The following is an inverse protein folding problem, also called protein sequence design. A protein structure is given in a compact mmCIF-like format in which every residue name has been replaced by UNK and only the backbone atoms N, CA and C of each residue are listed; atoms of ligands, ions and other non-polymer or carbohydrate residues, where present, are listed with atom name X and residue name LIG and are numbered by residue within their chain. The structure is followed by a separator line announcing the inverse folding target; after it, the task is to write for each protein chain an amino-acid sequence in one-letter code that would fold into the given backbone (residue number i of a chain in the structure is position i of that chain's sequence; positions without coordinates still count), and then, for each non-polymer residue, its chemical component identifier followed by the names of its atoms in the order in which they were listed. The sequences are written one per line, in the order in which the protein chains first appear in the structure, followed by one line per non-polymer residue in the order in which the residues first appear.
data_IF_209535323759
#
_entry.id   IF_209535323759
#
_cell.length_a   1.000
_cell.length_b   1.000
_cell.length_c   1.000
_cell.angle_alpha   90.00
_cell.angle_beta   90.00
_cell.angle_gamma   90.00
#
_symmetry.space_group_name_H-M   'P 1'
#
loop_
_entity.id
_entity.type
_entity.pdbx_description
1 polymer ?
#
# COMPACT_ATOMS: atom_id res chain seq x y z
N UNK A 1 -8.94 17.24 -24.53
CA UNK A 1 -8.46 16.69 -23.51
C UNK A 1 -7.86 18.10 -22.50
N UNK A 2 -8.39 17.55 -20.97
CA UNK A 2 -7.91 18.18 -19.98
C UNK A 2 -6.74 17.25 -19.87
N UNK A 3 -5.10 18.19 -19.65
CA UNK A 3 -4.25 17.84 -18.81
C UNK A 3 -4.10 17.34 -17.29
N UNK A 4 -3.42 16.14 -16.86
CA UNK A 4 -3.04 16.05 -15.56
C UNK A 4 -3.45 17.00 -14.46
N UNK A 5 -2.61 17.99 -14.73
CA UNK A 5 -2.68 19.35 -14.00
C UNK A 5 -3.65 20.06 -13.82
N UNK A 6 -3.82 20.32 -14.55
CA UNK A 6 -5.55 20.74 -14.75
C UNK A 6 -7.03 19.92 -14.27
N UNK A 7 -6.44 18.51 -14.29
CA UNK A 7 -7.75 17.51 -13.76
C UNK A 7 -7.38 17.94 -12.17
N UNK A 8 -6.55 17.90 -11.77
CA UNK A 8 -5.79 17.81 -10.14
C UNK A 8 -6.24 19.23 -9.70
N UNK A 9 -5.97 20.36 -10.59
CA UNK A 9 -6.50 21.65 -10.22
C UNK A 9 -7.96 21.65 -9.80
N UNK A 10 -8.78 21.15 -10.91
CA UNK A 10 -9.85 21.21 -11.14
C UNK A 10 -10.86 20.73 -9.63
N UNK A 11 -10.31 19.26 -9.21
CA UNK A 11 -10.29 18.58 -8.02
C UNK A 11 -9.99 19.22 -6.72
N UNK A 12 -9.20 19.83 -6.64
CA UNK A 12 -9.07 21.08 -5.34
C UNK A 12 -10.31 21.91 -5.88
N UNK A 13 -10.57 22.50 -6.94
CA UNK A 13 -11.60 23.80 -6.70
C UNK A 13 -13.11 23.50 -6.36
N UNK A 14 -13.52 21.83 -6.49
CA UNK A 14 -14.50 21.50 -6.31
C UNK A 14 -14.63 20.83 -5.09
N UNK A 15 -13.11 20.69 -4.63
CA UNK A 15 -13.17 19.73 -3.22
C UNK A 15 -13.16 18.61 -3.02
N UNK A 16 -12.97 17.95 -4.13
CA UNK A 16 -13.12 16.52 -3.92
C UNK A 16 -11.44 16.09 -3.99
N UNK A 17 -10.35 16.76 -4.09
CA UNK A 17 -8.78 16.82 -3.53
C UNK A 17 -8.59 17.67 -2.17
N UNK A 18 -7.58 17.30 -1.30
CA UNK A 18 -6.90 18.50 -1.01
C UNK A 18 -5.54 18.59 -1.40
N UNK A 19 -5.30 20.04 -1.85
CA UNK A 19 -3.80 20.08 -1.90
C UNK A 19 -2.30 19.81 -1.40
N UNK A 20 -1.74 18.84 -1.90
CA UNK A 20 -0.32 18.51 -1.13
C UNK A 20 0.74 18.31 -2.20
N UNK A 21 1.58 19.29 -1.67
CA UNK A 21 3.08 19.42 -2.40
C UNK A 21 3.76 18.45 -3.31
N UNK A 22 3.55 17.34 -2.38
CA UNK A 22 4.45 15.93 -3.12
C UNK A 22 3.62 15.44 -4.37
N UNK A 23 2.13 15.56 -4.59
CA UNK A 23 1.52 15.08 -5.69
C UNK A 23 1.68 16.14 -6.59
N UNK A 24 1.72 18.02 -6.18
CA UNK A 24 2.12 18.24 -7.17
C UNK A 24 3.81 18.40 -8.01
N UNK A 25 4.50 18.05 -6.80
CA UNK A 25 5.74 18.01 -7.68
C UNK A 25 5.89 17.03 -8.66
N UNK A 26 4.96 16.09 -8.55
CA UNK A 26 4.84 14.55 -9.61
C UNK A 26 4.48 14.71 -10.52
N UNK A 27 3.29 15.61 -10.29
CA UNK A 27 2.77 15.99 -12.08
C UNK A 27 3.27 16.12 -12.88
N UNK A 28 4.16 16.99 -13.22
CA UNK A 28 5.53 16.94 -14.67
C UNK A 28 5.45 15.75 -14.79
N UNK A 29 5.79 14.48 -14.27
CA UNK A 29 6.24 13.37 -14.19
C UNK A 29 5.56 12.85 -15.37
N UNK A 30 4.26 12.74 -14.78
CA UNK A 30 3.41 11.69 -15.71
C UNK A 30 2.59 13.45 -16.57
N UNK A 31 2.68 14.32 -16.95
CA UNK A 31 2.51 14.96 -17.71
C UNK A 31 3.63 15.09 -19.22
N UNK A 32 4.89 14.67 -18.71
CA UNK A 32 5.82 14.32 -19.31
C UNK A 32 5.64 13.44 -20.29
N UNK A 33 5.04 11.95 -19.65
CA UNK A 33 4.91 10.35 -20.19
C UNK A 33 3.29 10.96 -21.19
N UNK A 34 2.19 11.20 -20.71
CA UNK A 34 1.47 11.92 -21.47
C UNK A 34 1.64 12.53 -22.71
N UNK A 35 2.40 14.05 -22.96
CA UNK A 35 2.84 14.38 -23.79
C UNK A 35 3.18 13.63 -24.65
N UNK A 36 4.56 12.87 -24.50
CA UNK A 36 4.95 11.91 -25.16
C UNK A 36 4.30 11.05 -25.90
N UNK A 37 3.38 10.41 -25.45
CA UNK A 37 2.61 9.30 -25.52
C UNK A 37 1.46 10.09 -26.74
N UNK A 38 0.98 11.23 -26.63
CA UNK A 38 0.52 12.30 -27.51
C UNK A 38 0.82 12.19 -29.11
N UNK A 39 1.83 12.71 -29.14
CA UNK A 39 2.73 13.03 -30.16
C UNK A 39 3.31 11.60 -31.28
N UNK A 40 2.16 11.90 -32.42
CA UNK A 40 2.64 10.76 -33.33
C UNK A 40 4.02 10.02 -33.63
N UNK A 41 4.09 8.93 -33.44
CA UNK A 41 5.92 8.69 -33.84
C UNK A 41 5.85 8.65 -35.63
N UNK A 42 5.97 9.61 -36.14
CA UNK A 42 6.45 9.20 -37.63
C UNK A 42 7.35 7.96 -38.12
N UNK A 43 6.97 7.26 -38.28
CA UNK A 43 7.59 5.55 -39.23
C UNK A 43 7.64 6.03 -40.22
N UNK A 44 8.98 6.46 -40.94
CA UNK A 44 9.65 6.42 -42.25
C UNK A 44 10.04 5.15 -42.64
N UNK A 45 9.88 4.51 -43.92
CA UNK A 45 10.74 3.14 -44.34
C UNK A 45 12.00 3.27 -43.79
N UNK A 46 13.04 4.40 -43.79
CA UNK A 46 14.20 3.77 -43.29
C UNK A 46 14.99 4.28 -42.04
N UNK A 47 13.85 4.79 -41.22
CA UNK A 47 13.79 5.32 -39.79
C UNK A 47 13.62 4.34 -38.56
N UNK A 48 15.01 3.98 -37.72
CA UNK A 48 14.63 3.43 -36.47
C UNK A 48 13.58 4.40 -35.56
N UNK A 49 12.25 4.18 -34.82
CA UNK A 49 11.57 4.72 -34.52
C UNK A 49 12.38 5.17 -33.38
N UNK A 50 12.27 6.56 -32.64
CA UNK A 50 12.68 6.85 -31.41
C UNK A 50 12.35 5.94 -30.23
N UNK A 51 13.65 5.54 -29.33
CA UNK A 51 12.72 4.71 -28.57
C UNK A 51 11.94 5.83 -27.42
N UNK A 52 10.90 4.63 -26.77
CA UNK A 52 9.62 5.39 -26.08
C UNK A 52 10.20 6.07 -24.50
N UNK A 53 9.37 7.69 -24.47
CA UNK A 53 10.01 8.04 -23.19
C UNK A 53 9.81 7.01 -21.93
N UNK A 54 11.36 7.39 -21.63
CA UNK A 54 11.21 6.96 -19.79
C UNK A 54 9.89 6.98 -19.01
N UNK A 55 9.14 6.08 -18.31
CA UNK A 55 8.26 5.43 -17.68
C UNK A 55 8.62 5.95 -16.52
N UNK A 56 7.63 5.85 -15.53
CA UNK A 56 7.55 6.15 -13.71
C UNK A 56 7.48 5.37 -12.90
N UNK A 57 8.54 5.18 -11.76
CA UNK A 57 8.00 4.24 -10.86
C UNK A 57 7.97 5.10 -9.76
N UNK A 58 6.43 5.14 -9.58
CA UNK A 58 5.89 6.24 -7.99
C UNK A 58 6.02 5.45 -7.28
N UNK A 59 6.63 5.79 -5.77
CA UNK A 59 6.73 4.41 -4.76
C UNK A 59 6.68 5.72 -3.00
N UNK A 60 6.30 4.87 -2.47
CA UNK A 60 6.33 5.51 -1.06
C UNK A 60 5.14 4.81 -0.50
N UNK A 61 5.23 5.82 1.22
CA UNK A 61 3.85 4.87 2.13
C UNK A 61 2.45 4.47 1.55
N UNK A 62 1.86 3.42 1.79
CA UNK A 62 0.62 3.65 1.77
C UNK A 62 0.12 4.77 2.42
N UNK A 63 -0.93 5.15 1.48
CA UNK A 63 -1.87 5.87 1.02
C UNK A 63 -1.42 7.34 1.18
N UNK A 64 -0.27 7.58 -0.15
CA UNK A 64 0.30 9.29 -0.11
C UNK A 64 -0.36 9.65 -1.35
N UNK A 65 -1.58 8.78 -1.91
CA UNK A 65 -2.12 8.93 -2.91
C UNK A 65 -1.56 8.65 -4.24
N UNK A 66 -0.90 7.58 -4.43
CA UNK A 66 -0.06 7.43 -5.72
C UNK A 66 -1.34 6.43 -6.65
N UNK A 67 -1.98 5.69 -6.24
CA UNK A 67 -3.14 5.33 -6.70
C UNK A 67 -4.19 6.02 -7.73
N UNK A 68 -4.94 7.41 -6.58
CA UNK A 68 -5.44 7.57 -7.24
C UNK A 68 -4.55 9.04 -8.08
N UNK A 69 -3.65 9.30 -7.84
CA UNK A 69 -2.71 10.15 -9.03
C UNK A 69 -2.41 8.79 -10.18
N UNK A 70 -2.36 7.90 -10.30
CA UNK A 70 -2.19 6.98 -11.42
C UNK A 70 -3.83 6.87 -12.31
N UNK A 71 -4.98 6.89 -11.44
CA UNK A 71 -6.31 6.73 -12.01
C UNK A 71 -6.78 8.16 -12.41
N UNK A 72 -5.99 9.44 -12.42
CA UNK A 72 -6.63 10.61 -12.67
C UNK A 72 -5.08 10.66 -14.00
N UNK A 73 -4.26 10.37 -13.55
CA UNK A 73 -3.50 9.63 -15.40
C UNK A 73 -4.10 9.19 -16.41
N UNK A 74 -4.24 8.17 -15.94
CA UNK A 74 -4.88 6.66 -16.86
C UNK A 74 -6.38 7.69 -17.38
N UNK A 75 -6.95 8.39 -16.89
CA UNK A 75 -8.38 9.25 -17.47
C UNK A 75 -7.54 10.23 -18.54
N UNK A 76 -6.86 10.98 -18.37
CA UNK A 76 -6.23 11.75 -19.03
C UNK A 76 -5.84 11.62 -20.48
N UNK A 77 -5.61 10.12 -20.67
CA UNK A 77 -4.85 9.77 -21.94
C UNK A 77 -5.72 9.78 -23.41
N UNK A 78 -7.08 9.80 -22.99
CA UNK A 78 -7.73 9.89 -24.08
C UNK A 78 -7.91 8.69 -25.20
N UNK A 79 -7.16 8.55 -26.06
CA UNK A 79 -8.09 7.90 -27.31
C UNK A 79 -6.17 6.91 -27.48
N UNK A 80 -5.37 7.37 -26.42
CA UNK A 80 -4.10 6.47 -26.20
C UNK A 80 -4.66 5.22 -25.51
N UNK A 81 -3.84 3.86 -26.60
CA UNK A 81 -4.38 2.92 -25.69
C UNK A 81 -3.69 2.48 -24.44
N UNK A 82 -4.86 2.73 -23.48
CA UNK A 82 -3.58 2.92 -22.10
C UNK A 82 -4.56 1.70 -21.10
N UNK A 83 -4.00 1.04 -20.46
CA UNK A 83 -4.51 -0.38 -19.58
C UNK A 83 -3.96 -0.26 -18.08
N UNK A 84 -4.60 -0.14 -17.06
CA UNK A 84 -4.74 -0.07 -16.17
C UNK A 84 -4.63 -1.40 -15.13
N UNK A 85 -4.00 -1.44 -14.62
CA UNK A 85 -4.19 -3.04 -13.66
C UNK A 85 -3.45 -3.40 -12.58
N UNK A 86 -3.58 -4.44 -11.53
CA UNK A 86 -3.25 -4.85 -10.40
C UNK A 86 -1.91 -5.42 -11.10
N UNK A 87 -0.87 -5.58 -10.51
CA UNK A 87 0.55 -6.38 -11.50
C UNK A 87 0.03 -7.79 -10.79
N UNK A 88 -0.20 -8.05 -9.97
CA UNK A 88 -0.14 -9.34 -9.64
C UNK A 88 -1.73 -9.90 -10.46
N UNK A 89 -2.59 -9.21 -10.53
CA UNK A 89 -3.74 -9.68 -11.83
C UNK A 89 -3.18 -9.89 -12.84
N UNK A 90 -2.29 -8.81 -13.71
CA UNK A 90 -1.64 -8.95 -14.66
C UNK A 90 -0.76 -10.31 -14.99
N UNK A 91 0.55 -9.80 -14.00
CA UNK A 91 0.99 -11.81 -13.81
C UNK A 91 0.23 -13.46 -14.13
N UNK A 92 -0.82 -13.18 -13.44
CA UNK A 92 -1.85 -14.20 -13.64
C UNK A 92 -2.12 -14.52 -15.12
N UNK A 93 -2.65 -13.37 -15.44
CA UNK A 93 -3.13 -13.09 -17.08
C UNK A 93 -1.80 -13.87 -18.31
N UNK A 94 -0.51 -13.62 -17.66
CA UNK A 94 0.85 -13.69 -18.43
C UNK A 94 1.02 -15.20 -18.35
N UNK A 95 0.85 -15.85 -17.40
CA UNK A 95 0.92 -16.77 -17.00
C UNK A 95 -0.22 -18.09 -17.57
N UNK A 96 -1.77 -17.45 -17.81
CA UNK A 96 -2.49 -18.34 -18.21
C UNK A 96 -2.15 -18.11 -19.62
N UNK A 97 -1.86 -17.14 -20.20
CA UNK A 97 -1.62 -17.12 -21.84
C UNK A 97 0.01 -18.06 -21.84
N UNK A 98 0.83 -18.10 -21.20
CA UNK A 98 2.17 -18.89 -21.37
C UNK A 98 1.60 -20.49 -21.18
N UNK A 99 0.41 -20.87 -20.30
CA UNK A 99 0.12 -22.09 -20.21
C UNK A 99 -0.24 -22.54 -21.91
N UNK A 100 -1.31 -21.73 -22.00
CA UNK A 100 -1.90 -22.24 -23.37
C UNK A 100 -1.01 -22.16 -24.72
N UNK A 101 0.17 -21.29 -25.06
CA UNK A 101 1.06 -20.94 -25.72
C UNK A 101 1.88 -22.49 -25.47
N UNK A 102 1.95 -22.96 -24.33
CA UNK A 102 2.76 -24.46 -23.94
C UNK A 102 1.86 -25.87 -24.63
N UNK A 103 1.09 -26.07 -24.88
CA UNK A 103 -0.80 -26.57 -25.20
C UNK A 103 -0.32 -26.70 -26.59
N UNK A 104 -0.58 -25.51 -26.80
CA UNK A 104 -0.23 -25.35 -28.38
C UNK A 104 1.46 -25.57 -29.11
N UNK A 105 2.20 -26.19 -27.84
CA UNK A 105 3.78 -27.00 -28.70
C UNK A 105 4.89 -25.25 -28.67
N UNK A 106 3.92 -24.18 -28.37
CA UNK A 106 4.80 -23.54 -28.63
C UNK A 106 6.47 -22.69 -27.28
N UNK A 107 7.79 -23.40 -27.78
CA UNK A 107 8.47 -23.47 -27.66
C UNK A 107 8.69 -22.49 -26.47
N UNK A 108 8.67 -20.86 -26.87
CA UNK A 108 9.32 -19.42 -26.07
C UNK A 108 8.06 -19.28 -26.02
N UNK A 109 6.81 -19.77 -25.26
CA UNK A 109 5.61 -19.35 -24.45
C UNK A 109 5.33 -17.65 -23.80
N UNK A 110 6.25 -17.00 -23.84
CA UNK A 110 6.48 -15.67 -23.43
C UNK A 110 6.54 -14.47 -24.71
N UNK A 111 6.84 -15.00 -25.49
CA UNK A 111 7.02 -14.47 -26.93
C UNK A 111 5.22 -13.85 -27.01
N UNK A 112 4.89 -14.76 -28.00
CA UNK A 112 3.24 -14.54 -28.07
C UNK A 112 2.22 -13.88 -27.27
N UNK A 113 2.43 -13.69 -26.38
CA UNK A 113 1.92 -13.16 -25.00
C UNK A 113 2.27 -12.13 -24.71
N UNK A 114 3.67 -11.93 -24.98
CA UNK A 114 4.12 -10.27 -25.02
C UNK A 114 3.87 -9.44 -26.28
N UNK A 115 3.83 -10.46 -27.17
CA UNK A 115 3.38 -9.65 -28.45
C UNK A 115 2.15 -9.05 -28.53
N UNK A 116 1.07 -9.57 -27.85
CA UNK A 116 -0.66 -9.60 -28.02
C UNK A 116 -0.72 -8.44 -26.98
N UNK A 117 -0.02 -7.98 -25.63
CA UNK A 117 0.20 -7.00 -25.31
C UNK A 117 0.49 -5.99 -25.90
N UNK A 118 1.48 -5.79 -26.70
CA UNK A 118 2.10 -4.62 -27.30
C UNK A 118 1.14 -4.31 -28.51
N UNK A 119 0.76 -5.24 -29.31
CA UNK A 119 -0.38 -4.89 -30.28
C UNK A 119 -1.23 -4.18 -29.83
N UNK A 120 -1.68 -3.90 -28.24
CA UNK A 120 -2.95 -3.85 -27.85
C UNK A 120 -2.85 -2.42 -27.01
N UNK A 121 -1.99 -2.43 -26.20
CA UNK A 121 -1.34 -1.02 -25.85
C UNK A 121 -0.06 -0.60 -25.42
N UNK A 122 -0.49 0.71 -25.02
CA UNK A 122 0.71 2.09 -25.77
C UNK A 122 1.06 2.19 -24.24
N UNK A 123 0.63 2.12 -23.21
CA UNK A 123 0.88 2.40 -21.54
C UNK A 123 0.05 1.39 -20.74
N UNK A 124 1.38 0.97 -19.95
CA UNK A 124 1.08 -0.08 -18.75
C UNK A 124 1.28 0.97 -17.66
N UNK A 125 -0.57 1.08 -17.13
CA UNK A 125 -0.18 1.62 -15.56
C UNK A 125 -0.37 0.32 -14.67
N UNK A 126 0.64 0.01 -14.00
CA UNK A 126 0.55 -0.82 -13.13
C UNK A 126 0.14 -0.56 -11.25
N UNK A 127 -1.01 -0.80 -10.75
CA UNK A 127 -1.08 -0.77 -9.36
C UNK A 127 -0.48 -1.45 -8.18
N UNK A 128 0.30 -1.36 -7.26
CA UNK A 128 0.53 -2.18 -6.33
C UNK A 128 1.49 -2.99 -6.80
N UNK A 129 2.98 -2.75 -7.21
CA UNK A 129 4.04 -3.49 -8.16
C UNK A 129 4.82 -4.02 -6.57
N UNK A 130 4.77 -5.65 -6.72
CA UNK A 130 4.92 -5.95 -5.51
C UNK A 130 4.99 -7.35 -5.96
N UNK A 131 6.68 -8.00 -5.90
CA UNK A 131 6.85 -9.31 -6.30
C UNK A 131 7.19 -10.19 -5.15
N UNK A 132 6.76 -11.10 -4.84
CA UNK A 132 6.65 -12.35 -3.71
C UNK A 132 6.94 -13.99 -3.91
N UNK A 133 6.48 -14.28 -5.23
CA UNK A 133 6.49 -15.30 -6.04
C UNK A 133 7.81 -15.24 -6.83
N UNK A 134 8.05 -16.95 -7.10
CA UNK A 134 9.64 -16.88 -7.40
C UNK A 134 9.17 -17.07 -9.04
N UNK A 135 7.55 -17.40 -9.56
CA UNK A 135 7.57 -17.46 -10.91
C UNK A 135 7.27 -16.76 -11.56
N UNK A 136 7.10 -15.54 -10.75
CA UNK A 136 6.39 -13.68 -11.35
C UNK A 136 8.16 -13.64 -11.77
N UNK A 137 8.90 -13.83 -10.51
CA UNK A 137 10.55 -13.13 -10.71
C UNK A 137 11.24 -13.67 -11.46
N UNK A 138 11.22 -14.85 -12.14
CA UNK A 138 11.42 -15.99 -13.61
C UNK A 138 11.76 -14.93 -14.48
N UNK A 139 10.27 -14.25 -14.52
CA UNK A 139 9.73 -14.21 -16.26
C UNK A 139 9.67 -12.59 -16.19
N UNK A 140 9.13 -12.07 -15.18
CA UNK A 140 9.43 -10.35 -15.02
C UNK A 140 10.23 -9.58 -15.80
N UNK A 141 11.48 -9.75 -16.10
CA UNK A 141 12.39 -9.41 -16.55
C UNK A 141 12.77 -9.55 -17.65
N UNK A 142 12.20 -9.99 -18.59
CA UNK A 142 12.14 -10.58 -19.96
C UNK A 142 11.01 -10.18 -20.61
N UNK A 143 9.74 -10.20 -19.73
CA UNK A 143 8.38 -9.71 -19.86
C UNK A 143 8.81 -7.95 -20.22
N UNK A 144 9.32 -7.00 -19.66
CA UNK A 144 9.44 -6.06 -19.31
C UNK A 144 10.34 -5.39 -21.05
N UNK A 145 11.49 -6.32 -20.69
CA UNK A 145 12.07 -6.18 -22.00
C UNK A 145 11.70 -6.37 -23.39
N UNK A 146 10.68 -7.06 -22.96
CA UNK A 146 10.31 -7.10 -24.84
C UNK A 146 8.99 -6.31 -24.98
N UNK A 147 8.18 -5.43 -23.63
CA UNK A 147 7.37 -5.06 -23.36
C UNK A 147 7.79 -3.14 -23.74
N UNK A 148 9.28 -2.72 -23.31
CA UNK A 148 9.73 -1.98 -23.58
C UNK A 148 10.45 -1.81 -25.21
N UNK A 149 10.94 -3.02 -25.20
CA UNK A 149 11.26 -2.84 -26.70
C UNK A 149 10.24 -2.82 -28.13
N UNK A 150 8.87 -3.18 -27.14
CA UNK A 150 8.00 -2.83 -28.35
C UNK A 150 7.18 -1.70 -28.39
N UNK A 151 7.69 -0.64 -27.43
CA UNK A 151 7.32 0.67 -27.67
C UNK A 151 6.49 1.01 -26.22
N UNK A 152 6.00 0.08 -25.64
CA UNK A 152 4.73 0.36 -24.37
C UNK A 152 5.71 0.86 -23.04
N UNK A 153 5.13 2.13 -22.79
CA UNK A 153 5.47 2.50 -21.61
C UNK A 153 4.93 2.20 -20.28
N UNK A 154 5.46 2.02 -19.32
CA UNK A 154 5.47 1.72 -18.08
C UNK A 154 5.55 2.25 -17.41
N UNK A 155 3.88 2.74 -16.32
CA UNK A 155 4.33 3.51 -15.33
C UNK A 155 3.81 2.48 -14.26
N UNK A 156 3.79 2.61 -12.57
CA UNK A 156 3.49 1.62 -11.85
C UNK A 156 3.74 2.63 -10.46
N UNK A 157 3.29 1.87 -9.55
CA UNK A 157 3.20 2.30 -8.04
C UNK A 157 3.63 1.02 -6.96
N UNK A 158 4.12 1.49 -6.43
CA UNK A 158 4.22 0.60 -5.36
C UNK A 158 4.48 1.46 -3.54
N UNK A 159 4.99 0.44 -3.10
CA UNK A 159 5.08 0.49 -1.32
C UNK A 159 6.51 0.09 -0.69
N UNK A 160 6.97 -0.23 -2.11
CA UNK A 160 8.43 -0.45 -1.89
C UNK A 160 9.06 0.15 -2.50
N UNK A 161 10.90 0.94 -2.48
CA UNK A 161 12.01 0.99 -3.29
C UNK A 161 12.63 0.20 -4.23
N UNK A 162 12.12 0.34 -6.01
CA UNK A 162 13.24 -1.03 -6.23
C UNK A 162 13.95 -1.98 -5.82
N UNK A 163 15.23 -1.36 -5.11
CA UNK A 163 15.81 -2.51 -4.17
C UNK A 163 15.33 -3.24 -3.45
N UNK A 164 14.03 -2.95 -3.17
CA UNK A 164 13.30 -3.66 -2.10
C UNK A 164 12.09 -4.86 -2.60
N UNK A 165 12.51 -4.82 -3.63
CA UNK A 165 11.24 -5.50 -4.72
C UNK A 165 12.22 -7.22 -4.26
N UNK A 166 11.31 -8.00 -4.13
CA UNK A 166 11.41 -9.64 -3.84
C UNK A 166 12.90 -9.61 -2.96
N UNK A 167 13.40 -8.53 -1.71
CA UNK A 167 13.96 -8.80 -0.97
C UNK A 167 14.01 -9.63 -0.50
N UNK A 168 14.92 -10.84 -0.38
CA UNK A 168 15.18 -11.95 0.27
C UNK A 168 14.65 -13.13 -0.09
N UNK A 169 13.99 -13.02 -1.62
CA UNK A 169 13.17 -14.48 -2.25
C UNK A 169 14.50 -14.76 -2.94
N UNK A 170 13.77 -16.24 -2.89
CA UNK A 170 14.78 -16.63 -3.42
C UNK A 170 15.32 -17.08 -4.79
N UNK A 171 16.88 -16.92 -4.67
CA UNK A 171 17.76 -16.87 -5.81
C UNK A 171 17.30 -15.10 -6.49
N UNK A 172 17.40 -14.16 -5.23
CA UNK A 172 17.21 -12.73 -6.22
C UNK A 172 18.37 -12.47 -6.62
N UNK A 173 19.59 -13.39 -6.53
CA UNK A 173 20.78 -12.53 -7.69
C UNK A 173 20.52 -13.01 -9.02
N UNK A 174 19.00 -13.74 -9.77
CA UNK A 174 18.77 -13.62 -10.75
C UNK A 174 17.51 -12.81 -10.91
N UNK A 175 17.20 -11.65 -10.15
CA UNK A 175 16.13 -10.94 -10.15
C UNK A 175 16.99 -9.51 -10.17
N UNK A 176 18.19 -9.29 -9.74
CA UNK A 176 18.91 -8.15 -10.02
C UNK A 176 18.78 -7.42 -11.45
N UNK A 177 19.21 -8.19 -12.51
CA UNK A 177 19.06 -7.55 -13.16
C UNK A 177 17.68 -6.48 -13.87
N UNK A 178 17.07 -7.05 -13.71
CA UNK A 178 15.25 -6.38 -13.75
C UNK A 178 15.04 -5.72 -12.62
N UNK A 179 15.60 -5.12 -11.14
CA UNK A 179 15.96 -4.06 -10.90
C UNK A 179 16.56 -2.83 -11.73
N UNK A 180 17.81 -3.34 -12.49
CA UNK A 180 18.42 -2.49 -12.88
C UNK A 180 17.80 -2.04 -13.88
N UNK A 181 16.92 -2.87 -15.14
CA UNK A 181 16.04 -2.29 -16.12
C UNK A 181 14.85 -1.62 -15.56
N UNK A 182 14.35 -1.19 -14.55
CA UNK A 182 13.56 -0.87 -13.94
C UNK A 182 14.41 0.80 -13.86
N UNK A 183 15.78 0.66 -13.06
CA UNK A 183 16.17 1.91 -12.81
C UNK A 183 16.35 2.47 -14.23
N UNK A 184 17.11 1.71 -15.09
CA UNK A 184 17.24 2.11 -16.30
C UNK A 184 16.14 3.18 -17.54
N UNK A 185 14.83 2.23 -17.19
CA UNK A 185 13.81 2.72 -18.29
C UNK A 185 12.79 3.25 -17.47
N UNK A 186 12.91 3.82 -15.99
CA UNK A 186 11.95 4.36 -15.19
C UNK A 186 12.74 5.61 -14.66
N UNK A 187 11.71 6.73 -14.25
CA UNK A 187 12.10 7.50 -13.12
C UNK A 187 11.62 7.10 -11.90
N UNK A 188 13.11 6.68 -11.28
CA UNK A 188 12.54 6.66 -9.75
C UNK A 188 11.95 7.73 -8.75
N UNK A 189 10.30 7.71 -8.44
CA UNK A 189 10.08 8.93 -8.06
C UNK A 189 9.67 8.34 -6.57
N UNK A 190 10.23 9.01 -5.58
CA UNK A 190 9.63 8.78 -4.18
C UNK A 190 8.48 9.82 -3.75
N UNK A 191 7.50 9.55 -3.36
CA UNK A 191 6.12 10.42 -3.06
C UNK A 191 6.19 10.77 -1.32
N UNK A 192 7.48 11.48 -1.33
CA UNK A 192 7.85 12.06 0.16
C UNK A 192 6.86 13.14 0.48
N UNK A 193 5.86 13.57 1.30
CA UNK A 193 5.72 14.56 1.76
C UNK A 193 6.91 15.22 2.56
N UNK A 194 7.44 16.26 2.48
CA UNK A 194 8.53 16.66 2.65
C UNK A 194 8.19 16.99 4.42
N UNK A 195 6.92 17.02 4.53
CA UNK A 195 6.64 17.06 5.78
C UNK A 195 5.64 15.67 6.22
N UNK A 196 6.29 14.14 6.67
CA UNK A 196 5.33 13.55 7.43
C UNK A 196 4.86 14.32 8.32
N UNK A 197 3.83 15.14 8.65
CA UNK A 197 2.98 15.74 9.16
C UNK A 197 2.17 14.36 10.07
N UNK A 198 2.01 13.42 9.55
CA UNK A 198 1.18 12.32 10.80
C UNK A 198 2.19 11.40 11.94
N UNK A 199 3.80 12.10 11.49
CA UNK A 199 4.84 11.47 12.34
C UNK A 199 5.54 12.63 13.16
N UNK A 200 5.16 13.92 13.13
CA UNK A 200 5.77 14.91 13.43
C UNK A 200 4.67 16.01 14.41
N UNK A 201 3.03 14.81 14.09
CA UNK A 201 2.03 15.35 15.07
C UNK A 201 2.31 14.60 16.01
N UNK A 202 2.78 13.30 16.27
CA UNK A 202 2.39 12.66 17.27
C UNK A 202 4.02 12.50 18.46
N UNK A 203 4.45 13.10 17.56
CA UNK A 203 6.22 14.17 18.30
C UNK A 203 5.22 15.08 19.75
N UNK A 204 5.39 14.47 20.85
CA UNK A 204 4.62 14.83 22.32
C UNK A 204 2.98 14.81 22.07
N UNK A 205 2.03 14.33 20.93
CA UNK A 205 0.97 14.12 21.76
C UNK A 205 0.63 12.69 22.49
N UNK A 206 -0.13 12.63 23.18
CA UNK A 206 -0.43 11.15 24.07
C UNK A 206 -0.86 10.26 23.08
N UNK A 207 -0.79 9.12 22.91
CA UNK A 207 -1.03 7.82 22.34
C UNK A 207 -1.71 6.73 23.02
N UNK A 208 -2.30 7.06 24.45
CA UNK A 208 -2.96 6.45 25.42
C UNK A 208 -3.93 7.37 26.00
N UNK A 209 -5.14 7.01 25.72
CA UNK A 209 -6.08 8.05 26.38
C UNK A 209 -7.06 7.57 27.73
N UNK A 210 -6.89 7.65 28.78
CA UNK A 210 -7.32 7.45 30.16
C UNK A 210 -7.86 7.94 30.70
N UNK A 211 -9.30 7.80 31.34
CA UNK A 211 -10.30 6.81 31.22
C UNK A 211 -11.14 7.07 30.22
N UNK A 212 -11.44 6.24 29.41
CA UNK A 212 -12.49 6.14 28.54
C UNK A 212 -13.29 7.27 28.59
N UNK A 213 -13.72 8.45 28.01
CA UNK A 213 -15.02 9.42 28.64
C UNK A 213 -15.32 10.17 27.20
N UNK A 214 -15.81 11.72 27.21
CA UNK A 214 -16.18 12.12 26.34
C UNK A 214 -15.14 13.29 26.06
N UNK A 215 -13.91 13.56 26.93
CA UNK A 215 -12.80 13.95 26.45
C UNK A 215 -11.66 13.04 26.02
N UNK A 216 -11.33 11.76 26.13
CA UNK A 216 -10.52 10.59 25.60
C UNK A 216 -11.50 10.66 24.27
N UNK A 217 -12.84 10.62 23.60
CA UNK A 217 -13.09 10.32 22.63
C UNK A 217 -12.96 11.70 21.40
N UNK A 218 -12.98 12.83 22.33
CA UNK A 218 -12.61 14.10 21.01
C UNK A 218 -11.15 13.99 21.23
N UNK A 219 -10.75 13.63 21.93
CA UNK A 219 -9.20 13.50 21.80
C UNK A 219 -8.60 12.40 20.02
N UNK A 220 -9.42 11.23 21.14
CA UNK A 220 -9.03 10.34 19.54
C UNK A 220 -9.84 10.90 18.00
N UNK A 221 -10.98 11.36 18.30
CA UNK A 221 -11.87 11.88 16.66
C UNK A 221 -10.73 12.74 16.15
N UNK A 222 -9.82 14.04 17.08
CA UNK A 222 -9.18 14.83 16.48
C UNK A 222 -7.62 14.39 15.56
N UNK A 223 -7.35 12.86 16.69
CA UNK A 223 -5.84 11.96 16.06
C UNK A 223 -6.61 11.67 15.41
N UNK A 224 -7.78 10.89 14.94
CA UNK A 224 -8.34 10.03 13.98
C UNK A 224 -8.24 11.42 11.91
N UNK A 225 -8.77 12.02 12.37
CA UNK A 225 -9.34 13.33 11.51
C UNK A 225 -7.80 13.54 11.32
N UNK A 226 -7.34 14.02 11.92
CA UNK A 226 -5.57 14.46 11.31
C UNK A 226 -5.08 13.15 10.91
N UNK A 227 -5.15 11.99 11.33
CA UNK A 227 -4.41 10.80 10.32
C UNK A 227 -5.23 10.22 9.24
N UNK A 228 -6.08 9.86 8.93
CA UNK A 228 -7.24 9.49 8.26
C UNK A 228 -7.08 10.51 6.80
N UNK A 229 -6.87 11.79 6.99
CA UNK A 229 -7.14 12.79 6.02
C UNK A 229 -8.01 12.88 4.94
N UNK A 230 -9.69 12.21 5.48
CA UNK A 230 -11.00 12.28 5.18
C UNK A 230 -11.73 11.03 5.10
N UNK A 231 -12.89 11.01 4.60
CA UNK A 231 -13.50 9.70 4.56
C UNK A 231 -12.54 7.92 4.31
N UNK A 232 -13.08 7.34 5.25
CA UNK A 232 -12.77 5.91 5.60
C UNK A 232 -13.24 5.49 5.05
N UNK A 233 -12.98 3.97 4.43
CA UNK A 233 -14.03 2.56 4.16
C UNK A 233 -13.25 1.54 4.98
N UNK A 234 -14.64 0.36 5.17
CA UNK A 234 -13.75 -0.79 5.84
C UNK A 234 -12.63 -1.43 4.42
N UNK A 235 -11.83 -2.09 5.28
CA UNK A 235 -10.65 -2.96 5.03
C UNK A 235 -11.18 -4.38 5.48
N UNK A 236 -11.45 -4.81 3.91
CA UNK A 236 -11.48 -6.56 4.27
C UNK A 236 -10.23 -7.19 3.96
N UNK A 237 -9.59 -8.02 4.76
CA UNK A 237 -9.12 -8.73 4.45
C UNK A 237 -8.87 -10.21 4.79
N UNK A 238 -8.40 -10.88 3.40
CA UNK A 238 -8.60 -12.88 3.72
C UNK A 238 -7.09 -13.80 4.18
N UNK A 239 -7.75 -13.83 5.09
CA UNK A 239 -6.70 -14.96 6.06
C UNK A 239 -7.15 -15.87 5.74
N UNK A 240 -6.60 -17.15 5.18
CA UNK A 240 -6.82 -18.44 5.41
C UNK A 240 -8.74 -19.02 5.21
N UNK A 241 -9.01 -18.23 3.80
CA UNK A 241 -11.11 -18.66 3.61
C UNK A 241 -11.16 -18.37 5.01
N UNK A 242 -11.61 -17.32 5.46
CA UNK A 242 -12.03 -16.22 6.36
C UNK A 242 -11.81 -14.70 6.28
N UNK A 243 -12.84 -13.60 6.16
CA UNK A 243 -12.68 -12.38 5.61
C UNK A 243 -12.82 -12.04 7.34
N UNK A 244 -11.77 -10.85 7.30
CA UNK A 244 -11.28 -9.63 8.92
C UNK A 244 -11.72 -8.61 8.28
N UNK A 245 -12.59 -7.93 8.68
CA UNK A 245 -12.99 -6.32 8.69
C UNK A 245 -12.67 -5.37 9.93
N UNK A 246 -12.07 -4.72 9.12
CA UNK A 246 -11.41 -3.38 9.76
C UNK A 246 -12.54 -2.57 9.60
N UNK A 247 -13.01 -1.36 10.47
CA UNK A 247 -14.42 -1.07 10.20
C UNK A 247 -14.56 0.32 9.43
N UNK A 248 -12.98 1.13 9.72
CA UNK A 248 -12.68 2.24 9.53
C UNK A 248 -11.15 2.11 8.67
N UNK A 249 -10.68 2.00 7.61
CA UNK A 249 -8.84 2.06 6.89
C UNK A 249 -9.25 3.69 6.53
N UNK A 250 -7.95 4.06 6.34
CA UNK A 250 -7.61 4.55 5.16
C UNK A 250 -5.88 4.54 5.08
N UNK A 251 -5.33 4.31 4.32
CA UNK A 251 -3.57 4.65 4.04
C UNK A 251 -3.40 4.36 5.17
N UNK A 252 -2.95 2.81 5.14
CA UNK A 252 -2.48 2.40 6.04
C UNK A 252 -2.46 2.63 7.79
N UNK A 253 -3.45 3.48 7.93
CA UNK A 253 -4.67 4.03 8.98
C UNK A 253 -5.67 2.87 9.52
N UNK A 254 -6.16 2.39 10.59
CA UNK A 254 -7.34 1.50 10.65
C UNK A 254 -8.05 2.97 12.17
N UNK A 255 -9.24 2.52 12.12
CA UNK A 255 -9.76 3.03 13.46
C UNK A 255 -11.04 1.82 13.67
N UNK A 256 -10.76 0.69 14.96
CA UNK A 256 -11.65 -0.04 15.26
C UNK A 256 -12.31 0.40 17.04
N UNK A 257 -13.66 -0.47 17.13
CA UNK A 257 -13.39 -0.87 18.80
C UNK A 257 -12.59 -1.69 19.12
N UNK A 258 -12.56 -2.06 20.57
CA UNK A 258 -12.53 -3.02 21.30
C UNK A 258 -12.37 -4.47 20.55
N UNK A 259 -14.17 -4.27 20.68
CA UNK A 259 -15.30 -5.18 20.24
C UNK A 259 -14.88 -5.64 19.07
N UNK A 260 -14.80 -4.92 18.07
CA UNK A 260 -14.54 -5.07 16.26
C UNK A 260 -13.06 -6.19 16.31
N UNK A 261 -12.04 -5.94 16.97
CA UNK A 261 -11.06 -6.60 17.35
C UNK A 261 -11.46 -7.85 17.97
N UNK A 262 -11.10 -7.67 19.63
CA UNK A 262 -11.25 -8.43 20.31
C UNK A 262 -12.51 -9.76 20.72
N UNK A 263 -13.74 -8.33 20.39
CA UNK A 263 -14.98 -9.27 20.53
C UNK A 263 -15.28 -9.89 19.54
N UNK A 264 -14.31 -10.41 18.62
CA UNK A 264 -14.36 -11.22 17.38
C UNK A 264 -13.98 -12.79 17.71
N UNK A 265 -13.94 -13.84 16.93
CA UNK A 265 -13.29 -15.12 16.53
C UNK A 265 -12.07 -15.15 15.96
N UNK A 266 -11.05 -14.15 16.19
CA UNK A 266 -9.81 -13.69 15.49
C UNK A 266 -8.74 -14.80 16.30
N UNK A 267 -8.06 -15.17 15.44
CA UNK A 267 -6.87 -15.81 15.93
C UNK A 267 -5.23 -15.22 15.78
N UNK A 268 -4.18 -15.42 15.97
CA UNK A 268 -3.11 -15.09 15.80
C UNK A 268 -2.05 -14.86 14.54
N UNK A 269 -2.92 -15.64 13.37
CA UNK A 269 -2.68 -15.06 12.01
C UNK A 269 -3.82 -13.96 11.70
N UNK A 270 -4.73 -13.95 12.02
CA UNK A 270 -5.64 -13.12 11.98
C UNK A 270 -4.97 -11.03 11.83
N UNK A 271 -4.41 -11.52 13.60
CA UNK A 271 -3.61 -10.33 13.89
C UNK A 271 -2.57 -9.75 13.01
N UNK A 272 -1.70 -10.89 12.78
CA UNK A 272 -0.50 -11.13 11.80
C UNK A 272 -1.01 -9.82 10.48
N UNK A 273 -1.94 -10.74 9.84
CA UNK A 273 -2.32 -10.35 8.43
C UNK A 273 -3.02 -8.56 9.04
N UNK A 274 -3.87 -8.33 9.94
CA UNK A 274 -4.30 -6.72 10.82
C UNK A 274 -2.40 -6.11 10.95
N UNK A 275 -1.47 -6.48 11.63
CA UNK A 275 -0.51 -5.94 11.88
C UNK A 275 0.55 -5.86 10.05
N UNK A 276 0.67 -6.10 9.17
CA UNK A 276 0.91 -6.70 7.92
C UNK A 276 0.47 -5.24 7.24
N UNK A 277 -1.08 -4.86 7.00
CA UNK A 277 -1.91 -4.21 6.58
C UNK A 277 -1.87 -2.82 7.03
N UNK A 278 -1.09 -2.69 8.56
CA UNK A 278 -1.52 -1.36 9.04
C UNK A 278 0.20 -0.52 9.57
N UNK A 279 0.27 0.31 9.78
CA UNK A 279 1.19 1.65 10.17
C UNK A 279 1.20 1.71 11.41
N UNK A 280 -0.42 2.72 11.59
CA UNK A 280 -1.42 2.92 12.60
C UNK A 280 -2.33 2.40 12.86
N UNK A 281 -2.81 1.56 14.11
CA UNK A 281 -4.06 1.56 14.71
C UNK A 281 -4.52 2.43 15.77
N UNK A 282 -5.66 2.86 15.40
CA UNK A 282 -6.87 3.82 16.51
C UNK A 282 -7.88 2.52 17.03
N UNK A 283 -7.01 2.03 18.94
CA UNK A 283 -8.55 1.21 18.92
C UNK A 283 -9.36 2.15 20.21
N UNK A 284 -10.18 1.93 20.12
CA UNK A 284 -11.15 2.60 20.67
C UNK A 284 -12.23 1.89 21.88
N UNK A 285 -12.06 2.54 23.02
CA UNK A 285 -12.52 1.59 24.35
C UNK A 285 -12.23 0.71 24.67
N UNK A 286 -11.20 -0.03 25.08
CA UNK A 286 -10.68 -0.56 25.53
C UNK A 286 -11.42 -0.77 26.92
N UNK A 287 -11.87 -1.86 27.57
CA UNK A 287 -12.47 -1.86 28.53
C UNK A 287 -11.76 -2.58 30.04
N UNK A 288 -11.72 -1.77 31.05
CA UNK A 288 -11.70 -2.86 32.00
C UNK A 288 -11.74 -4.34 31.93
N UNK A 289 -10.32 -5.29 31.45
CA UNK A 289 -10.24 -6.96 31.58
C UNK A 289 -10.15 -7.30 32.88
N UNK A 290 -10.78 -8.33 33.39
CA UNK A 290 -11.44 -9.63 34.11
C UNK A 290 -12.08 -10.48 33.59
N UNK A 291 -11.72 -11.78 34.65
CA UNK A 291 -12.21 -13.47 34.38
C UNK A 291 -13.22 -13.49 32.79
N UNK A 292 -14.52 -12.58 33.56
CA UNK A 292 -15.64 -12.39 33.11
C UNK A 292 -15.58 -11.78 31.01
N UNK A 293 -14.53 -11.67 31.09
CA UNK A 293 -14.11 -11.32 29.61
C UNK A 293 -12.56 -11.74 29.41
N UNK A 294 -12.07 -13.14 29.72
CA UNK A 294 -11.25 -13.65 30.08
C UNK A 294 -10.62 -13.87 28.01
N UNK A 295 -11.63 -14.28 27.29
CA UNK A 295 -11.45 -14.31 25.86
C UNK A 295 -10.77 -13.15 25.09
N UNK A 296 -11.49 -12.35 25.32
CA UNK A 296 -11.90 -10.99 24.54
C UNK A 296 -9.56 -10.47 24.88
N UNK A 297 -9.54 -10.51 26.13
CA UNK A 297 -8.83 -10.53 27.30
C UNK A 297 -7.62 -11.07 26.41
N UNK A 298 -7.55 -12.35 26.29
CA UNK A 298 -6.49 -13.31 25.37
C UNK A 298 -6.76 -12.76 23.99
N UNK A 299 -7.30 -12.37 23.15
CA UNK A 299 -7.16 -11.83 21.86
C UNK A 299 -6.71 -9.87 22.08
N UNK A 300 -6.89 -9.30 23.14
CA UNK A 300 -5.94 -8.38 23.19
C UNK A 300 -4.66 -8.28 23.59
N UNK A 301 -3.67 -8.91 24.11
CA UNK A 301 -2.75 -9.52 24.34
C UNK A 301 -1.96 -9.84 22.83
N UNK A 302 -2.98 -11.08 22.62
CA UNK A 302 -2.24 -11.38 20.72
C UNK A 302 -2.38 -10.55 20.25
N UNK A 303 -3.23 -9.64 20.05
CA UNK A 303 -3.23 -8.08 19.06
C UNK A 303 -2.09 -7.21 19.46
N UNK A 304 -1.96 -7.08 20.50
CA UNK A 304 -0.31 -6.13 21.07
C UNK A 304 0.62 -6.78 21.04
N UNK A 305 0.84 -8.28 20.68
CA UNK A 305 1.96 -8.92 20.05
C UNK A 305 2.15 -8.73 18.88
N UNK A 306 1.18 -9.13 18.06
CA UNK A 306 1.59 -8.43 16.49
C UNK A 306 2.08 -7.63 16.01
N UNK A 307 1.13 -6.19 16.81
CA UNK A 307 1.37 -5.34 16.70
C UNK A 307 2.82 -4.38 17.15
N UNK A 308 3.31 -5.08 18.19
CA UNK A 308 4.46 -4.90 18.31
C UNK A 308 5.52 -5.19 17.66
N UNK A 309 5.35 -6.38 17.07
CA UNK A 309 6.56 -6.97 16.70
C UNK A 309 6.34 -6.30 15.32
N UNK A 310 5.71 -6.18 14.47
CA UNK A 310 5.43 -5.45 13.60
C UNK A 310 5.86 -3.80 13.83
N UNK A 311 5.79 -3.61 14.78
CA UNK A 311 6.09 -2.03 14.98
C UNK A 311 5.29 -1.32 14.26
N UNK A 312 4.04 -1.71 14.41
CA UNK A 312 2.97 -0.58 14.12
C UNK A 312 3.05 0.41 15.42
N UNK A 313 2.24 1.53 14.85
CA UNK A 313 2.33 2.57 16.10
C UNK A 313 0.59 2.32 16.07
N UNK A 314 0.48 2.52 17.46
CA UNK A 314 -0.89 2.06 18.39
C UNK A 314 -1.42 3.15 19.05
N UNK A 315 -2.49 4.19 19.02
CA UNK A 315 -3.14 5.23 19.40
C UNK A 315 -4.40 4.21 19.94
N UNK A 316 -4.98 4.39 21.88
CA UNK A 316 -6.01 3.82 21.97
C UNK A 316 -6.58 4.79 23.25
N UNK A 317 -8.32 4.20 23.48
CA UNK A 317 -8.40 4.60 24.73
C UNK A 317 -8.76 3.48 25.64
N UNK A 318 -8.70 3.57 26.68
CA UNK A 318 -8.49 2.49 27.54
C UNK A 318 -9.35 2.97 28.95
N UNK A 319 -9.89 1.83 29.52
CA UNK A 319 -10.49 2.30 31.07
C UNK A 319 -9.83 1.83 31.83
N UNK A 320 -8.72 1.73 31.87
CA UNK A 320 -7.56 2.55 32.92
C UNK A 320 -6.27 1.98 32.69
N UNK A 321 -4.79 2.82 33.56
CA UNK A 321 -3.68 2.55 32.78
C UNK A 321 -3.52 1.02 32.45
N UNK A 322 -2.24 1.16 31.89
CA UNK A 322 -1.53 -0.37 31.25
C UNK A 322 -1.72 -1.53 32.21
N UNK A 323 -0.95 -0.95 33.59
CA UNK A 323 -0.94 -2.08 34.60
C UNK A 323 -2.49 -2.37 35.55
N UNK A 324 -3.58 -1.62 34.77
CA UNK A 324 -4.59 -1.56 36.04
C UNK A 324 -5.27 -2.15 35.00
N UNK A 325 -5.58 -2.47 33.86
CA UNK A 325 -5.98 -3.15 32.93
C UNK A 325 -6.76 -4.28 32.79
N UNK A 326 -5.86 -5.28 33.79
CA UNK A 326 -5.95 -6.83 34.31
C UNK A 326 -5.21 -6.61 35.75
N UNK A 327 -6.23 -6.43 36.55
CA UNK A 327 -5.23 -6.45 37.71
C UNK A 327 -5.49 -7.96 38.38
N UNK A 328 -6.34 -8.85 38.23
CA UNK A 328 -6.93 -10.22 39.01
C UNK A 328 -7.38 -11.18 37.99
N UNK A 329 -6.63 -12.42 37.95
CA UNK A 329 -7.14 -14.03 37.35
C UNK A 329 -6.33 -14.52 37.10
N UNK A 330 -6.56 -15.80 36.28
CA UNK A 330 -5.44 -16.40 35.28
C UNK A 330 -5.10 -15.56 34.03
N UNK A 331 -3.84 -15.77 34.01
CA UNK A 331 -2.86 -14.89 32.97
C UNK A 331 -2.58 -14.10 33.26
N UNK A 332 -2.68 -13.22 34.48
CA UNK A 332 -1.55 -12.17 34.59
C UNK A 332 -0.19 -11.96 34.60
N UNK A 333 0.53 -12.97 34.05
CA UNK A 333 2.21 -12.74 34.03
C UNK A 333 2.02 -12.42 32.35
N UNK A 334 0.85 -13.16 31.85
CA UNK A 334 1.12 -13.01 29.74
C UNK A 334 0.46 -11.25 29.77
N UNK A 335 -0.12 -10.91 31.20
CA UNK A 335 -0.97 -9.40 30.95
C UNK A 335 0.12 -8.47 31.59
N UNK A 336 0.95 -8.54 32.36
CA UNK A 336 1.82 -7.78 33.16
C UNK A 336 2.54 -7.48 31.86
N UNK A 337 3.61 -8.55 30.51
CA UNK A 337 3.94 -8.14 29.38
C UNK A 337 3.51 -7.58 28.61
N UNK A 338 2.11 -7.66 28.16
CA UNK A 338 1.49 -6.51 28.01
C UNK A 338 0.91 -5.18 28.28
N UNK A 339 0.73 -5.08 29.46
CA UNK A 339 1.15 -3.64 29.71
C UNK A 339 2.82 -2.87 29.68
N UNK A 340 3.71 -3.72 29.86
CA UNK A 340 5.19 -3.51 29.67
C UNK A 340 5.15 -2.92 28.00
N UNK A 341 4.58 -3.84 27.19
CA UNK A 341 4.72 -3.56 25.87
C UNK A 341 3.92 -2.07 25.53
N UNK A 342 2.38 -2.04 26.19
CA UNK A 342 1.80 -0.70 25.79
C UNK A 342 2.51 0.66 26.61
N UNK A 343 3.19 0.32 27.65
CA UNK A 343 4.11 1.02 27.93
C UNK A 343 4.64 1.82 27.04
N UNK A 344 5.82 1.19 26.44
CA UNK A 344 7.03 0.83 25.48
C UNK A 344 6.57 1.54 24.28
N UNK A 345 5.38 1.07 23.81
CA UNK A 345 4.73 1.26 22.60
C UNK A 345 3.69 3.43 22.81
N UNK A 346 4.05 4.04 23.84
CA UNK A 346 4.17 5.10 24.50
C UNK A 346 5.15 5.65 23.96
N UNK A 347 6.11 5.99 24.59
CA UNK A 347 7.19 6.04 23.68
C UNK A 347 7.16 7.06 22.57
N UNK A 348 8.07 8.14 22.95
CA UNK A 348 8.12 8.93 21.60
C UNK A 348 9.10 8.82 20.72
N UNK A 349 10.07 7.40 20.86
CA UNK A 349 11.07 6.82 19.87
C UNK A 349 10.65 5.75 19.30
N UNK A 350 9.40 5.27 19.92
CA UNK A 350 9.09 3.55 19.59
C UNK A 350 8.16 3.79 18.11
N UNK A 351 8.98 2.73 17.18
CA UNK A 351 8.97 2.59 15.99
C UNK A 351 9.26 3.15 14.97
N UNK A 352 10.08 4.35 15.52
CA UNK A 352 11.11 4.92 14.23
C UNK A 352 12.19 3.50 13.85
#
# INVERSE_FOLDING_TARGET
MTDLISLYEARIADGTLTRDDAQEAVLPEFERIRSALATPVKRGLFRKPPPPPKGLYLWGGVGRGKSMLMDMFVETMGDIPARRVHFHAFMQEIHAGMHKAREDGVQDALAPVAENVIKTVRLLAFDEMQITDITDAMIVGRLFDMLHDGGVVIVTTSNRHPDDLYKNGLNRQLFLPFIHHIKEQLVIWELTSPTDYRQNRLEGSPVYFTPIGPEAREKIRSVWNDLSGGPAEPLSLQVKGREVVLPAFRNGVARASFYDLCGRMLGPGDYLAIADALKVLVLEDVPRLSRNNFNEAKRFVTLIDALYEAKVRLICSAAAEPEMLYVEGEGTFEFERTASRLREMQDKDWGK
#
